data_IF_137685007677
#
_entry.id   IF_137685007677
#
_cell.length_a   1.000
_cell.length_b   1.000
_cell.length_c   1.000
_cell.angle_alpha   90.00
_cell.angle_beta   90.00
_cell.angle_gamma   90.00
#
_symmetry.space_group_name_H-M   'P 1'
#
loop_
_entity.id
_entity.type
_entity.pdbx_description
1 polymer ?
#
# COMPACT_ATOMS: atom_id res chain seq x y z
N UNK A 1 2.26 4.32 30.47
CA UNK A 1 1.32 3.73 29.96
C UNK A 1 2.39 2.52 29.03
N UNK A 2 1.79 1.37 29.35
CA UNK A 2 2.30 0.16 28.16
C UNK A 2 2.06 -0.03 26.91
N UNK A 3 2.19 0.17 25.85
CA UNK A 3 2.39 0.22 24.09
C UNK A 3 1.69 -0.75 23.66
N UNK A 4 0.44 -1.15 23.62
CA UNK A 4 0.20 -2.83 23.04
C UNK A 4 0.39 -2.91 22.11
N UNK A 5 1.19 -4.04 21.55
CA UNK A 5 1.97 -4.06 20.12
C UNK A 5 0.94 -4.25 19.37
N UNK A 6 1.19 -3.73 18.50
CA UNK A 6 0.25 -3.77 17.06
C UNK A 6 0.06 -5.17 15.94
N UNK A 7 -0.65 -6.19 16.27
CA UNK A 7 -0.88 -7.35 15.76
C UNK A 7 -1.50 -7.60 15.28
N UNK A 8 -2.01 -7.84 13.59
CA UNK A 8 -2.67 -7.77 13.03
C UNK A 8 -2.57 -8.98 12.46
N UNK A 9 -3.16 -10.18 12.53
CA UNK A 9 -3.10 -11.45 11.91
C UNK A 9 -4.24 -12.08 11.04
N UNK A 10 -4.90 -11.19 10.60
CA UNK A 10 -6.04 -11.08 9.64
C UNK A 10 -5.95 -12.07 8.42
N UNK A 11 -5.22 -11.65 7.34
CA UNK A 11 -4.53 -11.76 6.82
C UNK A 11 -3.69 -13.42 6.44
N UNK A 12 -3.15 -14.00 7.80
CA UNK A 12 -2.28 -14.94 7.55
C UNK A 12 -3.61 -15.72 8.39
N UNK A 13 -4.36 -15.65 9.53
CA UNK A 13 -5.31 -16.49 9.80
C UNK A 13 -6.51 -16.80 8.74
N UNK A 14 -7.09 -16.26 7.94
CA UNK A 14 -7.99 -16.02 6.69
C UNK A 14 -7.00 -16.95 5.53
N UNK A 15 -5.92 -16.73 5.65
CA UNK A 15 -5.11 -17.91 4.67
C UNK A 15 -4.78 -19.13 5.38
N UNK A 16 -4.41 -19.45 6.47
CA UNK A 16 -4.42 -20.39 6.98
C UNK A 16 -6.03 -21.38 7.53
N UNK A 17 -6.60 -20.25 7.66
CA UNK A 17 -8.10 -21.34 7.72
C UNK A 17 -8.62 -21.93 6.00
N UNK A 18 -8.17 -20.96 5.04
CA UNK A 18 -8.30 -21.37 3.65
C UNK A 18 -7.24 -22.64 2.86
N UNK A 19 -5.89 -22.58 3.49
CA UNK A 19 -5.81 -24.23 3.36
C UNK A 19 -5.60 -25.24 4.39
N UNK A 20 -6.31 -25.10 5.24
CA UNK A 20 -6.83 -25.97 6.42
C UNK A 20 -8.31 -26.71 6.08
N UNK A 21 -9.05 -26.01 5.13
CA UNK A 21 -10.00 -26.33 4.87
C UNK A 21 -10.20 -26.94 3.38
N UNK A 22 -9.08 -26.44 2.80
CA UNK A 22 -8.68 -26.96 1.40
C UNK A 22 -7.93 -28.61 1.53
N UNK A 23 -6.79 -28.32 2.97
CA UNK A 23 -6.07 -30.20 2.91
C UNK A 23 -7.72 -30.72 3.56
N UNK A 24 -8.08 -30.37 4.40
CA UNK A 24 -9.31 -31.17 5.11
C UNK A 24 -9.96 -32.10 3.42
N UNK A 25 -10.95 -31.33 2.50
CA UNK A 25 -11.44 -31.86 1.62
C UNK A 25 -10.36 -32.49 0.77
N UNK A 26 -9.06 -32.14 0.55
CA UNK A 26 -8.06 -33.13 -0.74
C UNK A 26 -7.97 -34.45 0.58
N UNK A 27 -7.74 -34.43 1.78
CA UNK A 27 -8.00 -35.90 2.31
C UNK A 27 -9.07 -36.56 2.08
N UNK A 28 -10.04 -35.91 2.22
CA UNK A 28 -11.38 -36.91 2.25
C UNK A 28 -11.25 -37.09 0.72
N UNK A 29 -11.27 -36.40 0.03
CA UNK A 29 -11.18 -37.11 -1.65
C UNK A 29 -10.15 -38.04 -1.80
N UNK A 30 -9.08 -37.78 -1.40
CA UNK A 30 -8.07 -38.98 -1.62
C UNK A 30 -8.32 -39.84 -0.53
N UNK A 31 -8.91 -40.27 0.54
CA UNK A 31 -9.80 -41.40 1.68
C UNK A 31 -11.00 -42.21 0.51
N UNK A 32 -11.60 -41.17 -0.19
CA UNK A 32 -12.33 -41.77 -0.59
C UNK A 32 -11.94 -42.35 -2.59
N UNK A 33 -10.84 -42.82 -2.51
CA UNK A 33 -10.30 -42.23 -4.49
C UNK A 33 -10.82 -41.49 -4.69
N UNK A 34 -11.32 -40.61 -4.69
CA UNK A 34 -11.96 -39.44 -5.76
C UNK A 34 -10.99 -38.20 -6.17
N UNK A 35 -9.74 -38.19 -6.00
CA UNK A 35 -8.50 -37.44 -6.57
C UNK A 35 -9.13 -36.54 -7.34
N UNK A 36 -9.65 -36.92 -8.56
CA UNK A 36 -10.47 -35.77 -9.90
C UNK A 36 -10.88 -34.95 -9.13
N UNK A 37 -11.85 -34.95 -7.84
CA UNK A 37 -12.77 -34.15 -7.59
C UNK A 37 -12.06 -33.12 -6.49
N UNK A 38 -10.96 -33.37 -5.81
CA UNK A 38 -10.28 -32.50 -5.60
C UNK A 38 -10.09 -30.68 -5.67
N UNK A 39 -10.05 -30.38 -6.88
CA UNK A 39 -10.26 -29.65 -7.70
C UNK A 39 -11.95 -28.82 -7.62
N UNK A 40 -12.62 -29.65 -8.48
CA UNK A 40 -13.95 -29.22 -8.54
C UNK A 40 -14.78 -28.60 -6.99
N UNK A 41 -14.81 -30.17 -5.72
CA UNK A 41 -15.21 -29.72 -4.77
C UNK A 41 -14.55 -28.51 -3.87
N UNK A 42 -12.98 -28.18 -4.23
CA UNK A 42 -12.69 -27.17 -3.37
C UNK A 42 -13.01 -25.83 -4.27
N UNK A 43 -13.07 -25.45 -5.57
CA UNK A 43 -13.82 -24.55 -6.17
C UNK A 43 -15.15 -24.07 -5.59
N UNK A 44 -16.14 -25.36 -5.78
CA UNK A 44 -17.26 -25.36 -5.80
C UNK A 44 -17.53 -24.80 -3.37
N UNK A 45 -17.12 -25.82 -2.51
CA UNK A 45 -16.75 -25.21 -1.11
C UNK A 45 -16.56 -23.83 -0.83
N UNK A 46 -15.03 -24.12 -1.32
CA UNK A 46 -14.09 -22.60 -0.70
C UNK A 46 -14.21 -21.38 -1.44
N UNK A 47 -14.45 -21.44 -2.99
CA UNK A 47 -14.24 -20.81 -3.76
C UNK A 47 -13.28 -20.03 -3.55
N UNK A 48 -13.00 -18.70 -4.94
CA UNK A 48 -11.54 -18.27 -4.41
C UNK A 48 -11.19 -17.82 -3.11
N UNK A 49 -9.64 -17.73 -3.47
CA UNK A 49 -8.79 -17.03 -1.58
C UNK A 49 -9.51 -15.80 -1.57
N UNK A 50 -10.48 -15.33 -0.37
CA UNK A 50 -10.20 -13.69 -0.47
C UNK A 50 -8.64 -12.94 -0.30
N UNK A 51 -8.69 -12.08 -1.44
CA UNK A 51 -7.40 -11.00 -1.22
C UNK A 51 -7.64 -9.78 0.05
N UNK A 52 -7.96 -10.53 1.19
CA UNK A 52 -8.09 -9.19 2.46
C UNK A 52 -6.62 -8.44 2.54
N UNK A 53 -7.23 -7.36 2.60
CA UNK A 53 -5.71 -6.14 2.62
C UNK A 53 -5.25 -6.26 4.31
N UNK A 54 -3.91 -6.60 4.56
CA UNK A 54 -3.66 -6.46 6.10
C UNK A 54 -3.69 -4.70 6.09
N UNK A 55 -4.25 -5.06 7.71
CA UNK A 55 -4.52 -3.41 8.04
C UNK A 55 -3.16 -2.93 8.48
N UNK A 56 -2.94 -1.55 8.07
CA UNK A 56 -1.50 -1.09 8.77
C UNK A 56 -1.59 -0.58 10.06
N UNK A 57 -0.11 -0.70 10.60
CA UNK A 57 -0.31 -0.14 11.95
C UNK A 57 -0.65 1.47 12.09
N UNK A 58 -1.21 1.52 12.82
CA UNK A 58 -1.04 3.18 13.05
C UNK A 58 -0.05 4.05 13.95
N UNK A 59 0.71 3.42 14.38
CA UNK A 59 1.82 4.00 14.96
C UNK A 59 3.34 4.08 13.75
N UNK A 60 3.03 2.87 13.30
CA UNK A 60 4.63 3.00 12.22
C UNK A 60 4.83 4.12 11.39
N UNK A 61 5.94 4.73 11.26
CA UNK A 61 6.45 5.67 10.90
C UNK A 61 5.94 5.97 9.40
N UNK A 62 4.94 6.98 8.53
CA UNK A 62 4.89 7.02 7.08
C UNK A 62 5.85 7.22 6.41
N UNK A 63 6.25 6.50 5.11
CA UNK A 63 7.60 6.58 4.25
C UNK A 63 7.96 7.61 4.00
N UNK A 64 8.94 7.99 3.81
CA UNK A 64 9.64 9.29 3.48
C UNK A 64 9.18 9.88 2.03
N UNK A 65 8.80 10.76 1.80
CA UNK A 65 8.14 11.50 0.62
C UNK A 65 9.87 12.30 -0.14
N UNK A 66 9.62 11.61 -1.56
CA UNK A 66 10.20 12.25 -2.39
C UNK A 66 10.33 13.64 -3.04
N UNK A 67 11.24 13.82 -3.99
CA UNK A 67 11.40 15.58 -3.99
C UNK A 67 10.28 15.45 -4.60
N UNK A 68 10.09 15.07 -5.90
CA UNK A 68 8.89 15.17 -7.07
C UNK A 68 7.62 15.01 -6.18
N UNK A 69 7.21 14.60 -4.88
CA UNK A 69 5.87 14.56 -4.40
C UNK A 69 5.66 15.59 -3.79
N UNK A 70 7.43 16.15 -2.80
CA UNK A 70 6.93 17.39 -2.60
C UNK A 70 6.82 18.85 -3.56
N UNK A 71 7.16 18.43 -4.61
CA UNK A 71 6.78 19.46 -6.08
C UNK A 71 5.45 19.43 -6.61
N UNK A 72 4.62 18.04 -6.59
CA UNK A 72 3.70 18.25 -6.51
C UNK A 72 2.65 18.30 -5.32
N UNK A 73 2.79 18.41 -4.23
CA UNK A 73 2.19 19.24 -2.95
C UNK A 73 2.13 20.58 -3.11
N UNK A 74 3.44 21.24 -3.98
CA UNK A 74 2.68 22.68 -3.90
C UNK A 74 2.35 23.44 -5.10
N UNK A 75 2.78 22.04 -5.91
CA UNK A 75 2.05 22.47 -7.78
C UNK A 75 0.85 22.56 -8.36
N UNK A 76 0.33 21.05 -7.46
CA UNK A 76 -1.10 20.50 -7.73
C UNK A 76 -2.36 21.93 -7.51
N UNK A 77 -2.23 22.18 -6.00
CA UNK A 77 -3.54 23.31 -5.76
C UNK A 77 -3.85 25.09 -6.87
N UNK A 78 -2.28 24.69 -7.66
CA UNK A 78 -2.12 26.38 -8.42
C UNK A 78 -2.62 25.30 -10.06
N UNK A 79 -2.16 23.90 -10.36
CA UNK A 79 -2.62 23.26 -11.60
C UNK A 79 -4.11 23.02 -11.53
N UNK A 80 -4.44 22.73 -10.00
CA UNK A 80 -6.28 22.84 -10.39
C UNK A 80 -6.94 23.55 -10.48
N UNK A 81 -6.94 24.73 -9.35
CA UNK A 81 -7.04 26.12 -10.14
C UNK A 81 -6.91 26.72 -11.45
N UNK A 82 -5.79 26.63 -12.20
CA UNK A 82 -5.78 26.69 -13.59
C UNK A 82 -7.08 25.63 -14.52
N UNK A 83 -6.85 24.33 -13.67
CA UNK A 83 -7.90 23.63 -14.66
C UNK A 83 -9.44 23.70 -14.68
N UNK A 84 -9.75 24.16 -13.18
CA UNK A 84 -11.12 24.68 -13.51
C UNK A 84 -12.37 23.91 -13.58
N UNK A 85 -11.97 22.03 -13.37
CA UNK A 85 -12.96 21.32 -14.10
C UNK A 85 -13.40 20.46 -12.46
N UNK A 86 -14.49 20.62 -12.62
CA UNK A 86 -15.57 19.64 -11.93
C UNK A 86 -15.70 18.64 -11.66
N UNK A 87 -15.04 17.27 -12.77
CA UNK A 87 -15.09 16.10 -12.70
C UNK A 87 -13.97 15.61 -12.00
N UNK A 88 -14.26 15.53 -10.79
CA UNK A 88 -12.75 15.20 -10.37
C UNK A 88 -12.02 13.76 -11.02
N UNK A 89 -12.07 12.80 -11.39
CA UNK A 89 -11.75 11.65 -11.67
C UNK A 89 -11.10 11.90 -12.97
N UNK A 90 -11.19 12.37 -13.71
CA UNK A 90 -10.63 12.94 -15.43
C UNK A 90 -9.36 14.04 -14.90
N UNK A 91 -9.83 14.55 -14.36
CA UNK A 91 -8.89 16.17 -13.75
C UNK A 91 -7.27 15.67 -13.35
N UNK A 92 -7.86 14.40 -12.23
CA UNK A 92 -6.37 13.92 -11.41
C UNK A 92 -5.47 13.50 -12.82
N UNK A 93 -5.51 12.91 -13.74
CA UNK A 93 -4.87 12.24 -14.50
C UNK A 93 -4.42 13.31 -15.57
N UNK A 94 -5.02 14.37 -15.75
CA UNK A 94 -4.35 15.82 -16.76
C UNK A 94 -3.47 16.61 -15.61
N UNK A 95 -4.14 16.27 -14.17
CA UNK A 95 -2.90 17.47 -13.34
C UNK A 95 -2.03 16.65 -13.25
N UNK A 96 -1.70 14.84 -13.36
CA UNK A 96 -0.58 14.46 -12.84
C UNK A 96 0.46 14.36 -14.04
N UNK A 97 -0.52 14.87 -15.40
CA UNK A 97 0.75 14.54 -16.51
C UNK A 97 0.81 15.88 -16.86
N UNK A 98 0.35 16.86 -16.20
CA UNK A 98 1.42 18.76 -15.98
C UNK A 98 2.29 18.69 -14.97
N UNK A 99 2.01 18.41 -13.83
CA UNK A 99 2.93 18.12 -12.82
C UNK A 99 4.32 17.14 -13.22
N UNK A 100 4.03 16.28 -13.93
CA UNK A 100 4.99 15.59 -14.42
C UNK A 100 6.49 16.29 -15.36
N UNK A 101 5.62 16.90 -16.21
CA UNK A 101 5.85 17.94 -17.39
C UNK A 101 6.62 19.52 -17.03
N UNK A 102 5.74 19.70 -15.75
CA UNK A 102 6.87 20.49 -14.92
C UNK A 102 7.97 20.33 -14.36
N UNK A 103 8.04 19.35 -13.48
CA UNK A 103 8.95 18.54 -12.58
C UNK A 103 10.36 18.63 -13.85
N UNK A 104 9.75 18.20 -15.25
CA UNK A 104 10.59 17.96 -15.98
C UNK A 104 11.58 18.78 -16.66
N UNK A 105 10.76 20.13 -16.48
CA UNK A 105 11.22 21.37 -16.98
C UNK A 105 11.59 22.17 -16.11
N UNK A 106 11.75 21.45 -14.57
CA UNK A 106 12.30 22.64 -13.53
C UNK A 106 14.28 22.88 -13.69
N UNK A 107 14.09 23.83 -13.57
CA UNK A 107 15.74 24.00 -13.23
C UNK A 107 16.57 23.53 -12.41
N UNK A 108 17.58 22.73 -12.61
CA UNK A 108 18.50 22.00 -11.29
C UNK A 108 18.15 22.74 -9.84
N UNK A 109 18.68 23.89 -10.15
CA UNK A 109 18.39 24.81 -8.47
C UNK A 109 17.00 24.71 -7.75
N UNK A 110 15.99 24.72 -8.64
CA UNK A 110 15.13 24.54 -8.14
C UNK A 110 14.46 23.34 -7.51
N UNK A 111 14.78 22.31 -8.84
CA UNK A 111 14.98 21.03 -8.18
C UNK A 111 15.87 20.93 -6.88
N UNK A 112 16.64 20.62 -6.52
CA UNK A 112 17.67 21.12 -5.57
C UNK A 112 17.38 21.16 -4.18
N UNK A 113 16.15 22.12 -4.04
CA UNK A 113 15.23 22.23 -2.93
C UNK A 113 14.49 21.50 -2.53
N UNK A 114 13.78 20.44 -3.51
CA UNK A 114 12.94 19.12 -3.32
C UNK A 114 13.88 18.19 -3.23
N UNK A 115 15.19 18.13 -3.29
CA UNK A 115 15.93 16.91 -2.87
C UNK A 115 16.52 17.26 -1.33
N UNK A 116 17.04 18.30 -1.16
CA UNK A 116 16.58 18.73 0.20
C UNK A 116 15.94 18.25 1.08
N UNK A 117 14.71 18.69 0.67
CA UNK A 117 13.58 18.24 1.36
C UNK A 117 13.48 17.11 1.66
N UNK A 118 13.41 15.97 0.25
CA UNK A 118 13.28 14.68 0.47
C UNK A 118 14.94 13.58 1.35
N UNK A 119 15.33 14.56 1.46
CA UNK A 119 17.20 14.21 2.44
C UNK A 119 16.39 14.31 3.77
N UNK A 120 15.50 15.48 4.14
CA UNK A 120 15.63 15.94 5.84
C UNK A 120 14.36 14.59 5.84
N UNK A 121 13.12 15.10 4.79
CA UNK A 121 11.89 13.72 5.10
C UNK A 121 12.93 12.55 5.54
N UNK A 122 13.58 12.17 5.01
CA UNK A 122 14.53 10.55 5.32
C UNK A 122 14.84 10.22 6.12
N UNK A 123 15.77 11.21 6.46
CA UNK A 123 16.62 11.32 8.14
C UNK A 123 15.38 11.17 8.91
N UNK A 124 14.00 11.93 9.19
CA UNK A 124 13.09 11.96 10.14
C UNK A 124 12.79 10.74 10.31
N UNK A 125 12.79 10.35 8.72
CA UNK A 125 11.96 8.32 8.64
C UNK A 125 12.84 7.51 9.80
N UNK A 126 13.83 7.76 9.38
CA UNK A 126 14.88 6.78 9.79
C UNK A 126 15.08 7.11 11.47
N UNK A 127 14.82 7.86 12.12
CA UNK A 127 14.56 8.40 13.48
C UNK A 127 13.16 7.80 13.99
N UNK A 128 12.77 8.48 13.32
CA UNK A 128 11.04 7.86 13.63
C UNK A 128 10.53 6.49 13.73
N UNK A 129 11.50 5.87 12.70
CA UNK A 129 11.40 4.56 12.44
C UNK A 129 12.38 3.42 13.87
N UNK A 130 13.75 4.29 13.91
CA UNK A 130 14.33 4.25 14.83
C UNK A 130 13.74 3.85 16.42
N UNK A 131 12.94 4.81 16.83
CA UNK A 131 12.05 4.93 18.09
C UNK A 131 11.00 3.87 17.74
N UNK A 132 10.27 3.83 16.55
CA UNK A 132 9.63 2.56 16.57
C UNK A 132 9.94 1.33 16.57
N UNK A 133 10.88 0.87 16.55
CA UNK A 133 11.77 -0.44 16.90
C UNK A 133 12.19 -0.83 18.06
N UNK A 134 11.98 0.33 18.55
CA UNK A 134 12.68 0.36 20.12
C UNK A 134 11.44 0.42 21.33
N UNK A 135 10.64 1.01 20.76
CA UNK A 135 9.44 1.40 21.96
C UNK A 135 8.03 0.20 21.58
N UNK A 136 8.11 -0.61 19.80
CA UNK A 136 7.51 -1.43 19.85
C UNK A 136 7.97 -2.88 19.69
#
# INVERSE_FOLDING_TARGET
>A
MTHLPFHNDTVSLQHLWFESHKNIIATVCIKLGQHDKIAELTASLLGDALKIKAMKDPDKPKRPTSGYLYFCQDARPNIMKKMGKNNAKLVLGDIAKELGKQWKALSDNKREVYDVKSKKDKERYEEDMEKYNTNH
#
